data_IF_492266528719
#
_entry.id   IF_492266528719
#
_cell.length_a   1.000
_cell.length_b   1.000
_cell.length_c   1.000
_cell.angle_alpha   90.00
_cell.angle_beta   90.00
_cell.angle_gamma   90.00
#
_symmetry.space_group_name_H-M   'P 1'
#
loop_
_entity.id
_entity.type
_entity.pdbx_description
1 polymer ?
#
# COMPACT_ATOMS: atom_id res chain seq x y z
N UNK A 1 18.26 10.15 -41.96
CA UNK A 1 17.21 9.65 -40.66
C UNK A 1 16.04 10.58 -41.07
N UNK A 2 15.25 10.06 -41.78
CA UNK A 2 14.01 10.96 -41.61
C UNK A 2 13.11 11.03 -39.95
N UNK A 3 13.33 12.45 -39.65
CA UNK A 3 12.32 13.09 -38.81
C UNK A 3 11.16 12.43 -38.38
N UNK A 4 10.50 11.20 -38.12
CA UNK A 4 9.10 10.85 -37.92
C UNK A 4 7.84 12.14 -37.27
N UNK A 5 6.98 12.52 -37.62
CA UNK A 5 6.37 13.32 -36.98
C UNK A 5 5.53 12.81 -35.57
N UNK A 6 5.71 13.23 -34.90
CA UNK A 6 4.92 13.85 -33.67
C UNK A 6 3.71 13.46 -33.15
N UNK A 7 2.66 12.80 -34.11
CA UNK A 7 1.12 12.53 -33.86
C UNK A 7 1.47 11.27 -34.91
N UNK A 8 2.30 10.93 -35.63
CA UNK A 8 2.47 9.45 -35.91
C UNK A 8 1.99 8.34 -34.90
N UNK A 9 0.71 7.67 -35.48
CA UNK A 9 0.05 6.68 -34.20
C UNK A 9 0.24 5.56 -35.02
N UNK A 10 1.29 5.10 -36.09
CA UNK A 10 2.14 4.06 -36.59
C UNK A 10 3.46 4.25 -36.61
N UNK A 11 4.18 3.48 -36.23
CA UNK A 11 6.08 3.52 -36.67
C UNK A 11 6.47 2.83 -38.02
N UNK A 12 6.88 3.37 -38.83
CA UNK A 12 7.21 3.14 -40.50
C UNK A 12 7.39 0.85 -40.41
N UNK A 13 7.67 0.78 -39.10
CA UNK A 13 7.81 -0.85 -38.85
C UNK A 13 7.04 -1.64 -38.69
N UNK A 14 5.29 -0.86 -39.05
CA UNK A 14 4.35 -1.64 -38.45
C UNK A 14 3.85 -1.48 -36.85
N UNK A 15 4.84 -1.23 -36.15
CA UNK A 15 4.46 -1.11 -34.92
C UNK A 15 3.31 0.36 -34.32
N UNK A 16 2.40 0.02 -34.32
CA UNK A 16 1.37 0.96 -33.43
C UNK A 16 1.39 1.81 -31.88
N UNK A 17 1.55 2.73 -32.19
CA UNK A 17 2.04 3.98 -31.17
C UNK A 17 0.44 3.98 -30.17
N UNK A 18 -0.68 3.73 -31.11
CA UNK A 18 -2.06 3.91 -30.44
C UNK A 18 -1.93 2.94 -28.91
N UNK A 19 -1.22 2.96 -28.05
CA UNK A 19 -2.22 2.52 -27.04
C UNK A 19 -3.30 3.11 -27.07
N UNK A 20 -4.02 1.98 -27.61
CA UNK A 20 -5.67 1.39 -27.56
C UNK A 20 -5.51 0.80 -26.48
N UNK A 21 -5.30 1.77 -25.20
CA UNK A 21 -5.19 0.90 -23.77
C UNK A 21 -6.26 2.14 -23.12
N UNK A 22 -7.49 2.57 -23.43
CA UNK A 22 -8.47 3.26 -22.66
C UNK A 22 -9.17 1.81 -21.66
N UNK A 23 -8.65 1.03 -21.94
CA UNK A 23 -9.53 0.04 -21.38
C UNK A 23 -7.91 -0.59 -19.86
N UNK A 24 -6.97 -0.21 -19.75
CA UNK A 24 -6.07 -1.03 -19.27
C UNK A 24 -5.85 0.29 -17.69
N UNK A 25 -6.06 1.70 -17.67
CA UNK A 25 -6.31 2.79 -16.75
C UNK A 25 -7.46 2.45 -16.22
N UNK A 26 -8.95 2.37 -16.77
CA UNK A 26 -10.35 1.65 -16.41
C UNK A 26 -9.92 0.85 -15.99
N UNK A 27 -9.41 -0.74 -16.32
CA UNK A 27 -9.26 -2.19 -15.35
C UNK A 27 -8.46 -1.29 -14.47
N UNK A 28 -7.27 -1.00 -14.06
CA UNK A 28 -6.68 -0.12 -13.19
C UNK A 28 -7.65 0.37 -11.54
N UNK A 29 -8.10 1.29 -12.65
CA UNK A 29 -9.21 2.20 -12.07
C UNK A 29 -10.18 1.13 -11.00
N UNK A 30 -10.81 0.49 -11.48
CA UNK A 30 -11.98 -0.80 -10.96
C UNK A 30 -11.28 -1.53 -9.83
N UNK A 31 -10.12 -1.97 -10.12
CA UNK A 31 -9.17 -2.80 -9.02
C UNK A 31 -9.02 -1.65 -8.00
N UNK A 32 -8.90 -0.24 -7.90
CA UNK A 32 -8.86 0.52 -6.93
C UNK A 32 -10.09 0.44 -6.51
N UNK A 33 -11.36 0.98 -7.02
CA UNK A 33 -12.46 1.16 -6.58
C UNK A 33 -12.69 -0.10 -5.49
N UNK A 34 -12.72 -1.43 -6.43
CA UNK A 34 -12.88 -2.43 -4.92
C UNK A 34 -12.27 -2.66 -3.94
N UNK A 35 -10.85 -1.84 -3.84
CA UNK A 35 -10.12 -1.83 -2.67
C UNK A 35 -10.64 -1.07 -1.79
N UNK A 36 -11.19 0.86 -2.44
CA UNK A 36 -11.69 1.62 -1.48
C UNK A 36 -13.16 1.16 -1.28
N UNK A 37 -13.89 0.54 -1.64
CA UNK A 37 -15.00 0.44 -1.13
C UNK A 37 -15.10 -0.68 -0.01
N UNK A 38 -13.76 -1.54 -0.02
CA UNK A 38 -13.39 -2.64 1.03
C UNK A 38 -13.14 -1.73 2.56
N UNK A 39 -12.06 -0.64 1.93
CA UNK A 39 -11.79 0.09 3.23
C UNK A 39 -13.15 0.84 3.91
N UNK A 40 -14.03 1.27 3.05
CA UNK A 40 -15.36 2.08 3.56
C UNK A 40 -15.97 1.33 4.25
N UNK A 41 -16.41 0.01 3.37
CA UNK A 41 -17.19 -1.24 4.78
C UNK A 41 -16.35 -1.52 5.87
N UNK A 42 -15.46 -1.32 6.06
CA UNK A 42 -14.17 -1.76 7.28
C UNK A 42 -14.49 -0.29 8.47
N UNK A 43 -14.09 0.85 8.07
CA UNK A 43 -14.51 1.95 8.42
C UNK A 43 -16.33 2.24 8.96
N UNK A 44 -17.39 1.16 8.35
CA UNK A 44 -19.15 1.66 8.93
C UNK A 44 -19.01 0.54 9.56
N UNK A 45 -18.36 -0.80 9.57
CA UNK A 45 -17.88 -1.63 10.61
C UNK A 45 -17.85 -1.44 11.86
N UNK A 46 -16.67 -0.63 11.76
CA UNK A 46 -16.34 0.39 13.27
C UNK A 46 -16.78 1.02 13.87
N UNK A 47 -17.63 2.17 12.84
CA UNK A 47 -18.82 3.17 13.10
C UNK A 47 -19.83 2.18 14.19
N UNK A 48 -20.37 1.01 13.56
CA UNK A 48 -21.33 0.11 14.11
C UNK A 48 -21.07 -0.01 15.54
N UNK A 49 -19.54 -0.89 15.32
CA UNK A 49 -18.91 -1.17 16.48
C UNK A 49 -19.27 0.19 18.22
N UNK A 50 -18.69 1.05 17.29
CA UNK A 50 -18.82 2.51 18.22
C UNK A 50 -20.10 2.71 18.78
N UNK A 51 -20.74 2.94 18.12
CA UNK A 51 -22.25 3.33 18.26
C UNK A 51 -22.88 1.99 19.24
N UNK A 52 -22.61 0.78 18.76
CA UNK A 52 -23.26 -0.39 19.86
C UNK A 52 -22.23 -0.32 21.32
N UNK A 53 -21.45 -0.06 21.55
CA UNK A 53 -20.07 0.33 22.72
C UNK A 53 -20.86 1.35 23.35
N UNK A 54 -21.42 2.51 22.93
CA UNK A 54 -21.79 3.57 23.46
C UNK A 54 -23.37 3.59 24.15
N UNK A 55 -24.10 2.59 23.02
CA UNK A 55 -25.42 1.92 23.42
C UNK A 55 -25.13 1.03 24.97
N UNK A 56 -24.07 0.27 25.17
CA UNK A 56 -23.84 -0.67 26.00
C UNK A 56 -23.57 0.16 27.10
N UNK A 57 -22.60 1.23 27.12
CA UNK A 57 -22.51 2.26 28.10
C UNK A 57 -23.15 2.99 28.92
N UNK A 58 -24.05 3.36 27.99
CA UNK A 58 -26.09 3.89 28.56
C UNK A 58 -26.26 3.11 29.37
N UNK A 59 -26.48 1.40 28.83
CA UNK A 59 -27.26 1.18 29.58
C UNK A 59 -26.87 0.65 30.99
N UNK A 60 -25.32 0.74 30.65
CA UNK A 60 -24.61 0.34 32.15
C UNK A 60 -24.40 1.46 33.06
N UNK A 61 -24.52 2.53 32.57
CA UNK A 61 -24.31 4.22 33.40
C UNK A 61 -25.87 4.07 33.91
N UNK A 62 -27.07 4.03 33.74
CA UNK A 62 -28.87 4.10 33.61
C UNK A 62 -29.03 3.52 34.56
N UNK A 63 -28.34 1.55 34.79
CA UNK A 63 -29.14 0.87 35.41
C UNK A 63 -30.50 0.06 34.79
N UNK A 64 -30.79 -0.50 35.83
CA UNK A 64 -32.16 -0.93 35.49
C UNK A 64 -33.51 -0.33 36.16
N UNK A 65 -33.01 1.42 37.10
CA UNK A 65 -33.93 1.79 37.57
C UNK A 65 -34.40 2.58 36.62
N UNK A 66 -35.85 3.31 37.72
CA UNK A 66 -36.72 4.32 36.89
C UNK A 66 -36.21 5.41 36.18
N UNK A 67 -35.87 5.22 34.93
CA UNK A 67 -35.02 6.50 34.12
C UNK A 67 -36.20 7.32 33.68
N UNK A 68 -35.14 8.61 33.89
CA UNK A 68 -35.58 9.95 33.60
C UNK A 68 -35.89 10.19 32.55
N UNK A 69 -36.78 11.12 31.43
CA UNK A 69 -36.82 11.75 30.48
C UNK A 69 -36.17 11.79 29.59
N UNK A 70 -34.60 12.24 30.35
CA UNK A 70 -33.99 13.06 29.41
C UNK A 70 -32.61 11.76 29.46
N UNK A 71 -32.51 10.77 30.08
CA UNK A 71 -31.95 9.11 29.78
C UNK A 71 -33.11 8.32 28.68
N UNK A 72 -34.26 8.39 28.84
CA UNK A 72 -35.14 7.92 27.90
C UNK A 72 -34.46 8.32 26.46
N UNK A 73 -34.65 9.75 26.44
CA UNK A 73 -34.45 10.30 24.71
C UNK A 73 -32.99 9.99 24.55
N UNK A 74 -31.82 9.86 25.37
CA UNK A 74 -30.38 9.67 25.01
C UNK A 74 -30.35 8.12 24.57
N UNK A 75 -31.15 7.56 25.38
CA UNK A 75 -31.35 6.40 25.31
C UNK A 75 -31.78 5.55 23.42
N UNK A 76 -33.12 6.40 23.24
CA UNK A 76 -33.79 6.47 21.88
C UNK A 76 -33.13 7.14 20.76
N UNK A 77 -31.84 8.13 21.44
CA UNK A 77 -30.86 8.42 20.29
C UNK A 77 -29.27 7.62 19.66
N UNK A 78 -29.13 7.45 21.18
CA UNK A 78 -28.55 6.14 20.69
C UNK A 78 -28.95 4.64 19.88
N UNK A 79 -29.96 4.58 20.16
CA UNK A 79 -30.61 3.35 19.24
C UNK A 79 -30.40 3.79 17.87
N UNK A 80 -31.78 4.99 17.38
CA UNK A 80 -31.02 5.60 16.26
C UNK A 80 -30.04 5.83 15.85
N UNK A 81 -28.84 5.72 16.03
CA UNK A 81 -27.93 6.08 15.96
C UNK A 81 -27.07 4.43 15.35
N UNK A 82 -27.57 3.44 16.42
CA UNK A 82 -27.10 1.88 15.71
C UNK A 82 -28.01 1.63 14.58
N UNK A 83 -29.50 2.33 13.86
CA UNK A 83 -29.97 2.00 13.35
C UNK A 83 -29.75 2.31 11.88
N UNK A 84 -29.36 3.32 11.97
CA UNK A 84 -28.32 4.49 10.62
C UNK A 84 -27.31 3.75 10.25
N UNK A 85 -26.37 3.54 11.12
CA UNK A 85 -25.04 2.66 11.54
C UNK A 85 -25.24 1.24 10.34
N UNK A 86 -26.37 0.69 10.80
CA UNK A 86 -26.56 -0.61 10.58
C UNK A 86 -27.42 -0.56 8.45
N UNK A 87 -27.45 0.46 8.57
CA UNK A 87 -28.03 0.86 7.00
C UNK A 87 -27.15 1.33 5.96
N UNK A 88 -26.56 2.56 6.62
CA UNK A 88 -25.14 2.94 5.98
C UNK A 88 -23.89 1.76 5.55
N UNK A 89 -24.08 0.59 6.79
CA UNK A 89 -23.37 -0.75 6.58
C UNK A 89 -24.14 -1.40 5.18
N UNK A 90 -24.75 -1.75 5.39
CA UNK A 90 -25.84 -2.48 4.12
C UNK A 90 -25.88 -2.20 2.75
N UNK A 91 -26.19 -0.52 2.57
CA UNK A 91 -25.84 0.32 1.52
C UNK A 91 -24.49 -0.08 0.94
N UNK A 92 -23.53 0.09 1.72
CA UNK A 92 -21.97 -0.32 1.71
C UNK A 92 -21.90 -1.33 0.85
N UNK A 93 -22.43 -2.81 1.94
CA UNK A 93 -22.28 -4.32 1.47
C UNK A 93 -22.63 -3.80 0.00
N UNK A 94 -23.86 -3.49 -0.56
CA UNK A 94 -24.02 -3.78 -1.76
C UNK A 94 -22.49 -3.48 -2.76
N UNK A 95 -22.97 -1.71 -2.44
CA UNK A 95 -21.77 -1.01 -3.71
C UNK A 95 -20.40 -2.13 -3.18
N UNK A 96 -19.81 -2.89 -2.33
CA UNK A 96 -18.78 -3.51 -2.20
C UNK A 96 -19.00 -4.69 -3.01
N UNK A 97 -19.88 -5.14 -3.04
CA UNK A 97 -20.13 -6.47 -3.69
C UNK A 97 -20.20 -6.04 -5.55
N UNK A 98 -20.60 -5.18 -5.84
CA UNK A 98 -20.76 -4.72 -7.19
C UNK A 98 -19.76 -4.59 -7.59
N UNK A 99 -18.70 -3.56 -6.79
CA UNK A 99 -17.37 -3.04 -7.18
C UNK A 99 -16.39 -4.63 -7.21
N UNK A 100 -16.77 -5.53 -6.45
CA UNK A 100 -15.86 -6.89 -6.07
C UNK A 100 -16.13 -7.66 -7.66
N UNK A 101 -17.87 -7.94 -7.97
CA UNK A 101 -18.39 -8.40 -9.43
C UNK A 101 -17.56 -7.62 -10.99
N UNK A 102 -17.25 -6.28 -10.30
CA UNK A 102 -16.54 -5.32 -11.34
C UNK A 102 -15.52 -5.75 -11.84
N UNK A 103 -14.89 -5.66 -10.52
CA UNK A 103 -13.27 -6.11 -10.93
C UNK A 103 -12.83 -7.66 -10.93
N UNK A 104 -14.00 -8.82 -10.76
CA UNK A 104 -13.61 -9.89 -11.51
C UNK A 104 -13.91 -9.78 -13.02
N UNK A 105 -14.65 -9.42 -13.17
CA UNK A 105 -14.63 -9.10 -14.84
C UNK A 105 -13.12 -8.58 -15.51
N UNK A 106 -12.87 -7.18 -14.75
CA UNK A 106 -12.17 -6.26 -15.56
C UNK A 106 -10.13 -7.49 -15.59
N UNK A 107 -10.00 -8.35 -14.08
CA UNK A 107 -9.07 -9.10 -14.19
C UNK A 107 -9.36 -10.81 -15.36
N UNK A 108 -10.55 -11.10 -15.22
CA UNK A 108 -10.71 -12.19 -16.14
C UNK A 108 -10.17 -11.63 -17.71
N UNK A 109 -11.11 -10.28 -18.19
CA UNK A 109 -10.85 -9.96 -19.40
C UNK A 109 -9.07 -9.56 -19.85
N UNK A 110 -8.16 -8.99 -18.62
CA UNK A 110 -6.95 -8.89 -18.73
C UNK A 110 -6.03 -10.30 -18.58
N UNK A 111 -6.55 -11.19 -18.42
CA UNK A 111 -6.18 -12.60 -18.18
C UNK A 111 -6.79 -13.26 -19.34
N UNK A 112 -7.44 -12.92 -20.30
CA UNK A 112 -7.85 -13.60 -21.51
C UNK A 112 -6.92 -12.79 -22.57
N UNK A 113 -7.01 -11.47 -22.47
CA UNK A 113 -5.93 -10.78 -23.08
C UNK A 113 -4.76 -10.79 -22.85
N UNK A 114 -3.90 -11.65 -22.33
CA UNK A 114 -2.56 -11.93 -22.47
C UNK A 114 -2.52 -13.59 -22.45
N UNK A 115 -3.60 -14.19 -22.43
CA UNK A 115 -3.39 -15.73 -22.96
C UNK A 115 -3.49 -15.43 -24.54
N UNK A 116 -4.65 -14.59 -24.84
CA UNK A 116 -4.75 -14.70 -26.34
C UNK A 116 -3.11 -13.98 -27.50
N UNK A 117 -2.53 -12.69 -26.60
CA UNK A 117 -1.17 -12.14 -26.83
C UNK A 117 -0.45 -13.15 -26.62
N UNK A 118 -0.21 -14.42 -26.17
CA UNK A 118 0.92 -15.72 -26.49
C UNK A 118 0.39 -16.55 -27.44
N UNK A 119 -0.10 -16.53 -28.02
CA UNK A 119 -1.11 -17.49 -28.96
C UNK A 119 -0.95 -17.13 -30.42
N UNK A 120 -0.09 -15.63 -30.31
CA UNK A 120 -0.17 -15.08 -32.19
C UNK A 120 1.75 -15.49 -31.83
N UNK A 121 2.63 -15.65 -32.68
CA UNK A 121 3.80 -16.12 -33.31
C UNK A 121 4.14 -17.01 -31.98
N UNK A 122 4.89 -17.80 -32.31
CA UNK A 122 6.20 -18.53 -31.63
C UNK A 122 7.34 -18.07 -31.85
N UNK A 123 7.79 -16.63 -30.96
CA UNK A 123 9.07 -16.59 -30.39
C UNK A 123 9.86 -17.57 -30.53
N UNK A 124 11.34 -17.84 -30.70
CA UNK A 124 12.06 -19.11 -30.31
C UNK A 124 12.41 -18.79 -29.04
N UNK A 125 11.88 -19.52 -28.47
CA UNK A 125 12.63 -20.07 -26.93
C UNK A 125 13.50 -19.44 -26.51
N UNK A 126 13.80 -18.30 -26.03
CA UNK A 126 14.85 -17.51 -25.13
C UNK A 126 14.75 -18.65 -23.75
N UNK A 127 15.67 -19.50 -23.40
CA UNK A 127 15.99 -19.91 -22.48
C UNK A 127 15.65 -19.47 -21.72
N UNK A 128 14.71 -19.36 -20.92
CA UNK A 128 14.22 -18.87 -19.59
C UNK A 128 15.56 -18.90 -17.98
N UNK A 129 16.43 -19.08 -18.17
CA UNK A 129 18.00 -19.76 -17.67
C UNK A 129 19.05 -18.78 -18.28
N UNK A 130 18.86 -18.06 -17.38
CA UNK A 130 20.43 -17.04 -18.03
C UNK A 130 21.53 -17.77 -17.94
N UNK A 131 22.55 -17.25 -18.81
CA UNK A 131 23.42 -18.01 -19.15
C UNK A 131 24.17 -18.24 -17.81
N UNK A 132 25.29 -19.22 -17.82
CA UNK A 132 26.21 -19.55 -16.61
C UNK A 132 27.17 -17.86 -16.79
N UNK A 133 27.23 -17.43 -17.60
CA UNK A 133 27.94 -16.21 -18.63
C UNK A 133 27.53 -14.49 -17.86
N UNK A 134 26.69 -14.85 -17.88
CA UNK A 134 25.25 -13.44 -17.85
C UNK A 134 25.24 -13.67 -15.92
N UNK A 135 25.37 -14.83 -15.35
CA UNK A 135 25.06 -14.71 -14.16
C UNK A 135 26.52 -14.04 -13.75
N UNK A 136 27.40 -14.71 -14.05
CA UNK A 136 28.86 -14.67 -13.99
C UNK A 136 29.24 -13.10 -14.01
N UNK A 137 28.74 -11.91 -15.15
CA UNK A 137 28.83 -10.76 -15.80
C UNK A 137 28.56 -10.10 -14.26
N UNK A 138 26.97 -10.86 -14.04
CA UNK A 138 26.09 -10.02 -13.39
C UNK A 138 26.57 -9.73 -11.89
N UNK A 139 27.00 -11.39 -11.46
CA UNK A 139 27.92 -10.99 -10.20
C UNK A 139 28.84 -10.46 -10.35
N UNK A 140 29.74 -9.95 -10.51
CA UNK A 140 31.42 -9.08 -11.03
C UNK A 140 30.80 -7.77 -10.81
N UNK A 141 29.45 -7.26 -11.25
CA UNK A 141 29.17 -5.71 -11.59
C UNK A 141 28.47 -5.45 -10.01
N UNK A 142 27.69 -6.71 -9.21
CA UNK A 142 27.62 -6.49 -8.42
C UNK A 142 28.46 -6.49 -7.30
N UNK A 143 29.87 -7.23 -7.27
CA UNK A 143 30.68 -7.05 -6.31
C UNK A 143 31.31 -5.48 -6.48
N UNK A 144 31.64 -4.84 -8.10
CA UNK A 144 31.96 -3.49 -8.07
C UNK A 144 31.38 -3.11 -6.98
N UNK A 145 29.99 -3.19 -7.73
CA UNK A 145 28.79 -1.94 -6.51
C UNK A 145 29.25 -1.88 -5.62
N UNK A 146 29.61 -3.42 -4.50
CA UNK A 146 29.89 -3.39 -2.98
C UNK A 146 30.66 -2.99 -2.74
N UNK A 147 32.14 -3.07 -3.34
CA UNK A 147 33.61 -2.99 -3.22
C UNK A 147 34.06 -1.07 -3.30
N UNK A 148 33.40 -1.15 -4.56
CA UNK A 148 33.63 0.69 -4.99
C UNK A 148 33.45 1.97 -3.94
N UNK A 149 32.14 1.10 -2.78
CA UNK A 149 32.38 2.76 -1.50
C UNK A 149 33.50 2.70 -0.72
N UNK A 150 34.37 3.93 -1.02
CA UNK A 150 35.24 3.52 0.17
C UNK A 150 34.60 4.05 1.77
N UNK A 151 35.34 3.62 2.58
CA UNK A 151 34.80 3.77 3.66
C UNK A 151 33.99 4.96 4.64
N UNK A 152 34.22 6.01 3.96
CA UNK A 152 34.14 7.70 3.58
C UNK A 152 32.73 8.13 3.42
N UNK A 153 31.70 6.87 2.75
CA UNK A 153 30.19 7.66 2.16
C UNK A 153 29.33 6.69 3.26
N UNK A 154 28.08 7.47 3.27
CA UNK A 154 26.69 7.20 4.08
C UNK A 154 26.16 7.41 3.14
N UNK A 155 24.44 7.01 3.64
CA UNK A 155 23.18 7.06 2.74
C UNK A 155 22.41 8.25 3.91
N UNK A 156 21.97 9.20 3.52
CA UNK A 156 21.38 10.05 3.63
C UNK A 156 19.46 9.25 3.99
N UNK A 157 19.17 9.08 5.50
CA UNK A 157 17.90 8.60 5.74
C UNK A 157 16.66 9.08 5.34
N UNK A 158 16.76 10.43 4.52
CA UNK A 158 15.68 10.97 3.87
C UNK A 158 14.94 11.22 2.51
N UNK A 159 17.07 11.10 1.62
CA UNK A 159 16.62 11.15 0.20
C UNK A 159 17.65 9.82 -0.25
N UNK A 160 18.08 9.16 0.30
CA UNK A 160 18.99 7.86 -0.38
C UNK A 160 20.26 8.38 -0.93
N UNK A 161 20.53 9.81 -0.67
CA UNK A 161 21.71 10.14 -1.61
C UNK A 161 23.04 9.84 -1.01
N UNK A 162 24.01 9.23 -1.62
CA UNK A 162 25.20 9.12 -0.88
C UNK A 162 25.83 10.33 -0.57
N UNK A 163 26.00 10.59 0.41
CA UNK A 163 26.54 11.54 1.01
C UNK A 163 28.35 10.99 1.43
N UNK A 164 29.10 12.48 1.31
CA UNK A 164 30.35 11.88 2.48
C UNK A 164 30.32 11.40 4.13
N UNK A 165 30.73 10.68 4.56
CA UNK A 165 30.57 10.19 6.05
C UNK A 165 30.97 11.33 7.25
N UNK A 166 31.84 12.38 6.63
CA UNK A 166 32.49 13.55 7.16
C UNK A 166 31.15 14.80 6.75
N UNK A 167 29.88 14.53 6.19
CA UNK A 167 29.33 15.73 5.62
C UNK A 167 28.31 15.63 6.96
N UNK A 168 28.22 16.87 7.26
CA UNK A 168 26.99 17.26 8.44
C UNK A 168 25.62 17.56 7.88
N UNK A 169 25.48 17.49 6.91
CA UNK A 169 24.71 17.99 5.85
C UNK A 169 24.41 17.36 4.31
N UNK A 170 23.28 16.96 4.24
CA UNK A 170 23.02 16.11 2.43
C UNK A 170 22.10 17.54 1.61
N UNK A 171 22.46 17.59 0.72
CA UNK A 171 21.86 18.24 -0.37
C UNK A 171 20.89 18.63 -0.14
N UNK A 172 19.63 17.54 0.30
CA UNK A 172 18.02 17.68 0.70
C UNK A 172 18.23 18.37 1.62
N UNK A 173 18.94 18.89 2.11
CA UNK A 173 19.06 19.42 3.93
C UNK A 173 18.68 18.78 5.29
N UNK A 174 18.87 17.50 4.90
CA UNK A 174 18.67 16.57 5.62
C UNK A 174 20.29 16.46 6.76
N UNK A 175 20.31 16.91 7.90
CA UNK A 175 21.39 17.18 9.25
C UNK A 175 21.51 15.29 9.88
N UNK A 176 22.96 15.36 9.04
CA UNK A 176 23.46 14.13 9.34
C UNK A 176 24.40 14.12 10.49
N UNK A 177 23.74 13.70 11.96
CA UNK A 177 24.32 13.41 12.91
C UNK A 177 25.78 12.62 12.95
N UNK A 178 26.53 13.13 13.20
CA UNK A 178 28.05 12.51 12.77
C UNK A 178 27.99 11.67 13.44
N UNK A 179 28.52 10.84 13.56
CA UNK A 179 28.61 9.52 14.41
C UNK A 179 29.45 9.67 15.91
N UNK A 180 29.18 10.80 16.59
CA UNK A 180 29.65 10.44 18.04
C UNK A 180 28.83 10.14 19.31
N UNK A 181 28.49 8.87 19.24
CA UNK A 181 28.25 8.20 20.23
C UNK A 181 27.32 8.98 21.53
N UNK A 182 26.19 8.82 21.24
CA UNK A 182 25.76 8.25 21.99
C UNK A 182 24.50 7.11 22.32
N UNK A 183 24.73 6.37 22.60
CA UNK A 183 24.35 5.04 23.36
C UNK A 183 24.64 5.24 24.68
N UNK A 184 23.67 5.73 25.67
CA UNK A 184 24.05 5.38 26.90
C UNK A 184 23.94 4.40 27.53
N UNK A 185 25.25 3.93 28.09
CA UNK A 185 25.57 2.22 28.11
C UNK A 185 24.17 1.72 29.47
N UNK A 186 23.56 0.58 29.10
CA UNK A 186 22.22 0.18 29.76
C UNK A 186 23.22 -0.36 30.39
N UNK A 187 23.12 0.34 32.02
CA UNK A 187 23.20 -0.50 33.33
C UNK A 187 22.73 -1.23 33.93
N UNK A 188 22.75 -2.63 33.62
CA UNK A 188 22.00 -3.58 34.69
C UNK A 188 21.51 -2.97 35.34
N UNK A 189 20.51 -3.28 35.98
CA UNK A 189 19.87 -3.03 37.80
C UNK A 189 20.68 -4.35 38.10
N UNK A 190 21.33 -3.95 39.27
CA UNK A 190 22.16 -5.13 40.45
C UNK A 190 20.75 -5.31 41.15
N UNK A 191 20.47 -7.07 40.84
CA UNK A 191 19.58 -7.93 41.60
C UNK A 191 20.44 -7.77 42.83
N UNK A 192 19.28 -7.37 43.64
CA UNK A 192 19.27 -7.53 45.58
C UNK A 192 18.99 -9.48 46.01
N UNK A 193 19.88 -9.82 46.18
CA UNK A 193 19.92 -10.95 46.31
C UNK A 193 19.89 -10.82 47.94
N UNK A 194 18.45 -10.61 48.85
CA UNK A 194 18.41 -11.12 49.89
C UNK A 194 18.37 -12.37 50.40
N UNK A 195 19.99 -12.54 51.09
CA UNK A 195 19.93 -13.74 51.73
C UNK A 195 18.91 -13.99 52.99
N UNK A 196 18.96 -15.06 53.53
CA UNK A 196 17.83 -15.93 54.49
C UNK A 196 18.44 -15.56 55.65
#
# INVERSE_FOLDING_TARGET
MTPVPFDTTDCACGHSFELDKPDLTKTAEVIRTESEERLYEAYLEARLQQTMTDLKALREEYGSDKWTREQIEKMRHAIYAVQIAKKDLAVQQLKATEAGKAALVAKTRKTQRRAAARGGESMPAFASIPTEDFRATQALLAQHLFHAAPASWQYCPHCSAAVRADATRCGCGFELSSGASLMPALAAPAEKRTAT
#
